data_IF_645744908792
#
_entry.id   IF_645744908792
#
_cell.length_a   1.000
_cell.length_b   1.000
_cell.length_c   1.000
_cell.angle_alpha   90.00
_cell.angle_beta   90.00
_cell.angle_gamma   90.00
#
_symmetry.space_group_name_H-M   'P 1'
#
loop_
_entity.id
_entity.type
_entity.pdbx_description
1 polymer ?
#
# COMPACT_ATOMS: atom_id res chain seq x y z
N UNK A 1 45.70 -63.49 -21.98
CA UNK A 1 44.62 -62.50 -22.83
C UNK A 1 43.70 -62.00 -21.33
N UNK A 2 43.99 -60.58 -20.66
CA UNK A 2 44.02 -60.22 -19.72
C UNK A 2 43.78 -58.98 -20.04
N UNK A 3 43.02 -57.95 -20.79
CA UNK A 3 42.03 -56.37 -20.88
C UNK A 3 41.69 -55.48 -19.30
N UNK A 4 42.61 -55.30 -18.62
CA UNK A 4 41.79 -54.29 -17.05
C UNK A 4 42.31 -53.12 -17.68
N UNK A 5 41.39 -51.99 -18.19
CA UNK A 5 41.78 -50.71 -18.65
C UNK A 5 41.47 -49.34 -17.38
N UNK A 6 42.27 -48.75 -17.16
CA UNK A 6 42.25 -47.42 -16.34
C UNK A 6 41.48 -46.69 -15.98
N UNK A 7 40.00 -47.00 -15.65
CA UNK A 7 39.01 -46.35 -15.17
C UNK A 7 39.17 -45.36 -14.23
N UNK A 8 39.72 -46.00 -12.79
CA UNK A 8 40.03 -46.12 -11.41
C UNK A 8 40.68 -44.60 -10.62
N UNK A 9 41.60 -44.28 -11.61
CA UNK A 9 42.30 -43.05 -11.18
C UNK A 9 41.89 -41.24 -11.12
N UNK A 10 40.58 -41.26 -12.51
CA UNK A 10 40.28 -40.05 -12.75
C UNK A 10 38.93 -39.80 -11.72
N UNK A 11 38.21 -40.79 -10.98
CA UNK A 11 37.31 -40.58 -10.37
C UNK A 11 37.13 -39.93 -9.22
N UNK A 12 38.37 -40.67 -8.73
CA UNK A 12 38.73 -40.17 -7.08
C UNK A 12 39.62 -38.45 -6.90
N UNK A 13 39.61 -37.77 -7.94
CA UNK A 13 40.30 -36.68 -8.09
C UNK A 13 38.58 -36.00 -8.56
N UNK A 14 37.52 -36.03 -8.91
CA UNK A 14 36.36 -35.57 -8.97
C UNK A 14 36.01 -35.19 -8.08
N UNK A 15 35.41 -36.21 -7.23
CA UNK A 15 34.54 -35.85 -5.96
C UNK A 15 35.39 -34.98 -5.43
N UNK A 16 36.13 -34.83 -4.59
CA UNK A 16 36.39 -33.47 -4.17
C UNK A 16 36.49 -32.21 -4.61
N UNK A 17 36.83 -32.25 -5.80
CA UNK A 17 36.58 -30.69 -6.83
C UNK A 17 34.98 -30.47 -6.67
N UNK A 18 33.67 -31.38 -6.94
CA UNK A 18 32.69 -31.61 -6.95
C UNK A 18 32.30 -31.09 -5.79
N UNK A 19 32.80 -31.33 -4.65
CA UNK A 19 32.00 -31.16 -2.96
C UNK A 19 32.58 -29.93 -2.81
N UNK A 20 34.12 -29.67 -3.62
CA UNK A 20 34.69 -27.76 -3.28
C UNK A 20 33.55 -26.81 -3.93
N UNK A 21 32.79 -27.44 -4.86
CA UNK A 21 32.28 -26.31 -6.04
C UNK A 21 30.85 -26.47 -5.44
N UNK A 22 30.02 -27.35 -5.18
CA UNK A 22 29.24 -27.53 -3.99
C UNK A 22 29.35 -26.44 -3.08
N UNK A 23 29.98 -26.66 -2.03
CA UNK A 23 30.34 -25.60 -1.03
C UNK A 23 30.77 -24.12 -1.40
N UNK A 24 31.29 -23.87 -2.25
CA UNK A 24 31.76 -22.72 -3.31
C UNK A 24 30.41 -21.93 -3.67
N UNK A 25 29.25 -22.57 -4.39
CA UNK A 25 28.07 -22.51 -4.56
C UNK A 25 26.83 -22.16 -3.60
N UNK A 26 27.40 -23.23 -2.63
CA UNK A 26 26.23 -22.25 -0.98
C UNK A 26 26.79 -21.46 -0.45
N UNK A 27 27.84 -21.03 -0.73
CA UNK A 27 28.73 -19.78 -0.04
C UNK A 27 28.02 -18.81 -1.02
N UNK A 28 27.76 -18.65 -2.31
CA UNK A 28 27.59 -17.75 -2.90
C UNK A 28 26.02 -17.51 -3.13
N UNK A 29 25.22 -18.70 -3.15
CA UNK A 29 23.46 -18.46 -2.58
C UNK A 29 23.44 -18.75 -1.46
N UNK A 30 23.92 -17.38 -0.86
CA UNK A 30 23.10 -17.18 0.55
C UNK A 30 21.65 -16.79 0.15
N UNK A 31 20.98 -17.23 1.19
CA UNK A 31 19.48 -17.03 0.20
C UNK A 31 19.39 -15.56 1.03
N UNK A 32 19.07 -14.12 0.69
CA UNK A 32 18.49 -13.04 1.49
C UNK A 32 17.90 -13.23 1.89
N UNK A 33 18.45 -13.05 3.64
CA UNK A 33 16.43 -13.35 4.52
C UNK A 33 15.84 -12.40 3.97
N UNK A 34 14.73 -13.10 3.49
CA UNK A 34 13.41 -12.08 3.36
C UNK A 34 13.08 -11.47 4.39
N UNK A 35 13.41 -10.17 4.51
CA UNK A 35 12.97 -8.92 5.11
C UNK A 35 11.74 -8.95 5.53
N UNK A 36 10.99 -9.77 6.07
CA UNK A 36 9.91 -9.41 7.18
C UNK A 36 9.76 -7.85 7.89
N UNK A 37 9.17 -7.50 7.05
CA UNK A 37 9.12 -5.81 7.66
C UNK A 37 8.75 -6.19 9.25
N UNK A 38 9.18 -4.92 9.51
CA UNK A 38 7.89 -5.16 11.18
C UNK A 38 6.95 -4.75 10.74
N UNK A 39 6.16 -5.47 11.41
CA UNK A 39 4.22 -4.75 11.22
C UNK A 39 4.59 -3.46 11.53
N UNK A 40 4.18 -2.32 11.05
CA UNK A 40 4.52 -1.27 11.38
C UNK A 40 2.81 -0.59 11.90
N UNK A 41 2.49 -0.91 12.78
CA UNK A 41 1.01 -0.41 13.32
C UNK A 41 0.54 1.27 12.53
N UNK A 42 -0.47 1.16 12.10
CA UNK A 42 -1.72 2.34 11.58
C UNK A 42 -2.04 3.00 12.81
N UNK A 43 -2.01 4.13 12.39
CA UNK A 43 -2.91 5.29 12.85
C UNK A 43 -3.81 5.78 12.28
N UNK A 44 -5.49 5.36 13.16
CA UNK A 44 -6.54 6.19 12.53
C UNK A 44 -6.93 7.50 13.25
N UNK A 45 -7.45 8.40 12.68
CA UNK A 45 -7.32 9.44 13.45
C UNK A 45 -9.28 10.02 13.39
N UNK A 46 -9.48 10.46 14.57
CA UNK A 46 -11.12 11.24 13.69
C UNK A 46 -10.80 12.45 13.20
N UNK A 47 -12.07 12.64 12.15
CA UNK A 47 -11.76 13.40 11.30
C UNK A 47 -11.24 15.12 11.56
N UNK A 48 -11.92 15.61 12.89
CA UNK A 48 -11.15 16.78 13.21
C UNK A 48 -9.84 17.06 13.59
N UNK A 49 -9.19 16.15 14.04
CA UNK A 49 -8.25 15.81 14.82
C UNK A 49 -7.23 15.23 13.32
N UNK A 50 -7.45 14.46 12.29
CA UNK A 50 -6.85 14.28 11.21
C UNK A 50 -6.70 15.66 10.39
N UNK A 51 -7.43 16.38 10.36
CA UNK A 51 -7.19 17.50 9.50
C UNK A 51 -6.35 18.35 9.87
N UNK A 52 -6.71 18.73 11.49
CA UNK A 52 -5.47 19.40 11.91
C UNK A 52 -4.00 19.02 12.26
N UNK A 53 -4.00 17.87 12.28
CA UNK A 53 -2.93 16.91 11.55
C UNK A 53 -2.11 16.90 10.46
N UNK A 54 -3.15 16.82 9.39
CA UNK A 54 -2.67 17.29 8.12
C UNK A 54 -2.05 18.42 7.60
N UNK A 55 -2.78 19.41 8.53
CA UNK A 55 -2.26 20.91 7.74
C UNK A 55 -1.01 21.17 8.55
N UNK A 56 -0.80 20.85 10.07
CA UNK A 56 0.28 21.01 10.90
C UNK A 56 1.42 20.10 10.34
N UNK A 57 1.30 18.81 9.94
CA UNK A 57 2.40 18.19 9.11
C UNK A 57 2.56 18.03 7.46
N UNK A 58 1.87 19.10 6.65
CA UNK A 58 1.74 19.69 5.67
C UNK A 58 1.60 18.14 4.60
N UNK A 59 1.04 17.27 5.07
CA UNK A 59 0.48 16.03 4.61
C UNK A 59 -0.61 15.46 4.12
N UNK A 60 -1.09 15.35 2.66
CA UNK A 60 -2.37 14.59 2.13
C UNK A 60 -3.45 13.97 3.53
N UNK A 61 -4.37 14.49 3.17
CA UNK A 61 -5.48 13.37 3.70
C UNK A 61 -6.25 12.15 3.25
N UNK A 62 -6.13 11.13 3.89
CA UNK A 62 -6.71 9.58 3.51
C UNK A 62 -8.12 9.86 4.27
N UNK A 63 -9.67 10.30 4.22
CA UNK A 63 -10.13 10.23 4.86
C UNK A 63 -11.15 8.48 4.13
N UNK A 64 -11.43 7.27 4.99
CA UNK A 64 -12.04 6.21 4.60
C UNK A 64 -13.47 6.02 5.81
N UNK A 65 -14.43 6.32 4.52
CA UNK A 65 -15.24 6.09 4.75
C UNK A 65 -15.83 4.36 5.13
N UNK A 66 -16.87 3.72 5.84
CA UNK A 66 -16.98 2.96 5.92
C UNK A 66 -17.84 2.45 7.06
N UNK A 67 -19.02 1.39 6.80
CA UNK A 67 -20.15 1.14 7.85
C UNK A 67 -19.64 -0.11 8.47
N UNK A 68 -20.07 -0.51 9.83
CA UNK A 68 -19.80 -1.95 10.53
C UNK A 68 -20.37 -3.46 10.03
N UNK A 69 -21.80 -3.12 9.06
CA UNK A 69 -22.33 -4.08 8.39
C UNK A 69 -21.60 -4.39 6.67
N UNK A 70 -20.95 -3.59 6.37
CA UNK A 70 -20.17 -3.25 5.01
C UNK A 70 -19.20 -4.76 4.98
N UNK A 71 -19.30 -5.97 3.74
CA UNK A 71 -18.38 -6.94 3.64
C UNK A 71 -17.40 -6.45 2.81
N UNK A 72 -17.65 -5.57 2.01
CA UNK A 72 -16.44 -4.99 1.31
C UNK A 72 -15.14 -4.05 1.75
N UNK A 73 -15.75 -3.56 2.81
CA UNK A 73 -15.03 -2.80 4.23
C UNK A 73 -14.57 -3.80 4.61
N UNK A 74 -14.64 -4.84 5.14
CA UNK A 74 -13.91 -6.00 5.90
C UNK A 74 -12.91 -6.63 4.95
N UNK A 75 -13.22 -6.66 3.51
CA UNK A 75 -12.31 -6.99 2.68
C UNK A 75 -11.39 -6.29 2.34
N UNK A 76 -11.92 -4.49 2.53
CA UNK A 76 -10.36 -3.82 2.56
C UNK A 76 -9.73 -3.69 3.53
N UNK A 77 -10.13 -3.83 4.80
CA UNK A 77 -8.85 -3.67 6.01
C UNK A 77 -8.65 -4.98 5.91
N UNK A 78 -8.90 -6.18 5.90
CA UNK A 78 -7.92 -7.29 5.31
C UNK A 78 -6.44 -6.94 4.75
N UNK A 79 -7.25 -6.57 3.37
CA UNK A 79 -6.29 -6.91 2.37
C UNK A 79 -5.38 -5.59 2.18
N UNK A 80 -5.98 -4.51 1.68
CA UNK A 80 -5.86 -3.44 1.57
C UNK A 80 -4.57 -2.50 2.67
N UNK A 81 -5.55 -2.19 3.63
CA UNK A 81 -4.96 -1.69 4.83
C UNK A 81 -4.12 -2.39 5.67
N UNK A 82 -3.97 -3.54 5.60
CA UNK A 82 -3.51 -4.58 6.25
C UNK A 82 -1.87 -4.95 5.56
N UNK A 83 -1.86 -4.50 4.01
CA UNK A 83 -0.81 -4.89 3.39
C UNK A 83 0.44 -3.92 3.84
N UNK A 84 1.24 -4.18 3.90
CA UNK A 84 2.71 -3.45 4.41
C UNK A 84 3.41 -2.59 3.73
N UNK A 85 3.21 -2.29 2.45
CA UNK A 85 3.70 -1.19 1.68
C UNK A 85 2.51 -0.45 1.69
N UNK A 86 1.45 -0.55 1.52
CA UNK A 86 0.21 0.65 1.61
C UNK A 86 0.35 1.19 3.52
N UNK A 87 0.58 0.24 4.24
CA UNK A 87 0.61 1.35 5.39
C UNK A 87 2.31 1.67 5.53
N UNK A 88 3.07 1.75 5.03
CA UNK A 88 4.53 2.76 4.87
C UNK A 88 4.32 3.78 4.02
N UNK A 89 3.99 3.40 2.97
CA UNK A 89 3.20 4.80 2.72
C UNK A 89 2.17 5.57 3.21
N UNK A 90 0.92 4.99 3.63
CA UNK A 90 0.55 5.97 4.60
C UNK A 90 0.79 6.83 5.78
N UNK A 91 1.78 5.74 6.34
CA UNK A 91 2.58 6.43 7.59
C UNK A 91 3.57 7.27 7.44
N UNK A 92 4.17 7.17 6.14
CA UNK A 92 5.19 8.37 5.84
C UNK A 92 4.07 10.15 5.11
N UNK A 93 3.42 9.67 4.14
CA UNK A 93 2.90 10.35 3.38
C UNK A 93 1.68 11.05 3.68
N UNK A 94 0.83 10.30 4.64
CA UNK A 94 -0.73 10.39 4.80
C UNK A 94 -1.09 11.16 6.03
N UNK A 95 -2.10 11.22 6.20
CA UNK A 95 -2.56 11.63 7.86
C UNK A 95 -4.03 10.60 7.33
N UNK A 96 -4.30 9.57 8.32
CA UNK A 96 -5.38 9.01 7.41
C UNK A 96 -6.29 8.67 8.71
N UNK A 97 -7.69 8.98 8.59
CA UNK A 97 -8.82 9.41 9.16
C UNK A 97 -9.76 8.33 8.48
N UNK A 98 -10.98 7.61 9.71
CA UNK A 98 -11.98 6.85 9.41
C UNK A 98 -13.01 7.82 9.87
N UNK A 99 -14.21 6.97 9.30
CA UNK A 99 -15.62 7.27 9.69
C UNK A 99 -16.71 6.42 9.30
N UNK A 100 -17.34 6.25 10.72
CA UNK A 100 -18.01 5.49 9.99
C UNK A 100 -19.49 6.00 9.73
N UNK A 101 -19.57 6.07 8.50
CA UNK A 101 -20.86 6.86 7.86
C UNK A 101 -22.27 5.77 8.75
N UNK A 102 -22.53 5.12 9.06
CA UNK A 102 -23.70 4.26 9.93
C UNK A 102 -23.77 4.69 11.28
N UNK A 103 -22.76 5.37 11.77
CA UNK A 103 -22.82 6.01 12.97
C UNK A 103 -23.42 7.20 13.17
N UNK A 104 -24.16 7.55 14.40
CA UNK A 104 -24.39 8.76 14.95
C UNK A 104 -23.56 9.47 15.86
N UNK A 105 -22.16 9.10 16.04
CA UNK A 105 -21.05 9.79 17.00
C UNK A 105 -21.07 11.16 16.42
N UNK A 106 -20.89 11.87 16.82
CA UNK A 106 -20.40 13.96 16.82
C UNK A 106 -18.85 13.97 16.69
N UNK A 107 -18.81 14.44 15.54
CA UNK A 107 -17.73 15.23 15.15
C UNK A 107 -17.55 16.74 14.43
N UNK A 108 -16.51 17.45 15.07
CA UNK A 108 -16.60 18.83 14.31
C UNK A 108 -16.35 18.76 12.82
N UNK A 109 -16.97 19.64 12.29
CA UNK A 109 -17.15 19.91 10.66
C UNK A 109 -17.23 21.18 10.46
N UNK A 110 -16.18 22.05 10.31
CA UNK A 110 -16.49 23.55 9.76
C UNK A 110 -17.24 24.13 10.95
N UNK A 111 -16.86 24.21 12.22
CA UNK A 111 -17.20 24.65 13.25
C UNK A 111 -18.67 24.05 13.91
N UNK A 112 -19.21 23.42 13.42
CA UNK A 112 -20.40 22.71 14.23
C UNK A 112 -20.09 21.36 14.34
N UNK A 113 -20.78 20.63 15.33
CA UNK A 113 -21.28 19.51 15.80
C UNK A 113 -22.00 18.52 15.14
N UNK A 114 -21.61 17.84 14.16
CA UNK A 114 -22.82 16.98 12.94
C UNK A 114 -22.26 15.30 13.69
N UNK A 115 -22.73 14.19 13.10
CA UNK A 115 -22.82 12.95 12.77
C UNK A 115 -21.86 12.85 12.12
N UNK A 116 -21.21 11.65 11.83
CA UNK A 116 -20.31 10.95 11.32
C UNK A 116 -21.37 10.61 10.11
N UNK A 117 -22.38 9.92 10.00
CA UNK A 117 -23.18 9.68 8.89
C UNK A 117 -23.65 10.96 8.31
N UNK A 118 -23.73 12.59 8.67
CA UNK A 118 -24.07 13.92 8.30
C UNK A 118 -22.44 14.12 7.32
N UNK A 119 -21.53 13.89 8.00
CA UNK A 119 -19.91 14.34 7.04
C UNK A 119 -20.41 13.37 6.02
N UNK A 120 -20.72 11.88 6.23
CA UNK A 120 -20.21 10.69 4.72
C UNK A 120 -21.20 11.52 3.70
N UNK A 121 -22.63 11.96 4.57
CA UNK A 121 -23.48 12.61 3.27
C UNK A 121 -22.44 13.87 2.97
N UNK A 122 -22.57 14.97 3.55
CA UNK A 122 -21.38 16.09 2.78
C UNK A 122 -20.34 15.49 2.03
N UNK A 123 -19.69 14.08 2.56
CA UNK A 123 -18.78 13.77 1.26
C UNK A 123 -19.41 13.19 0.40
N UNK A 124 -20.89 13.02 -0.41
CA UNK A 124 -21.97 12.59 -0.80
C UNK A 124 -21.39 11.31 -1.10
N UNK A 125 -21.08 10.08 -0.08
CA UNK A 125 -20.93 9.00 -0.06
C UNK A 125 -22.32 8.54 -0.17
N UNK A 126 -22.45 7.71 -1.52
CA UNK A 126 -23.54 6.91 -1.87
C UNK A 126 -23.78 5.81 -0.98
N UNK A 127 -22.23 5.19 -1.41
CA UNK A 127 -21.73 3.19 -0.94
C UNK A 127 -20.34 3.36 -0.43
N UNK A 128 -20.40 2.09 0.51
CA UNK A 128 -18.90 1.67 1.01
C UNK A 128 -18.74 0.56 0.60
N UNK A 129 -16.74 0.32 1.10
CA UNK A 129 -15.78 1.57 0.86
C UNK A 129 -16.16 2.64 0.11
N UNK A 130 -15.71 4.06 0.87
CA UNK A 130 -15.24 4.85 -0.15
C UNK A 130 -14.33 5.86 0.96
N UNK A 131 -13.38 5.98 -0.10
CA UNK A 131 -11.80 6.65 -0.09
C UNK A 131 -11.56 8.06 -0.23
N UNK A 132 -11.63 9.38 0.36
CA UNK A 132 -11.81 10.24 0.15
C UNK A 132 -10.09 10.96 0.15
N UNK A 133 -9.52 11.63 -0.94
CA UNK A 133 -8.18 12.09 -0.41
C UNK A 133 -8.12 13.91 -0.91
N UNK A 134 -7.63 14.64 0.31
CA UNK A 134 -7.68 15.56 0.49
C UNK A 134 -5.91 16.38 0.81
N UNK A 135 -6.04 17.59 0.32
CA UNK A 135 -4.58 18.35 -0.01
C UNK A 135 -4.31 18.75 1.87
N UNK A 136 -3.59 19.17 2.22
CA UNK A 136 -3.36 19.52 3.78
C UNK A 136 -3.77 20.70 4.30
N UNK A 137 -4.68 21.41 3.60
CA UNK A 137 -5.63 22.13 3.66
C UNK A 137 -7.34 21.67 4.01
N UNK A 138 -7.48 20.66 3.75
CA UNK A 138 -8.54 20.04 3.69
C UNK A 138 -9.45 19.99 2.27
N UNK A 139 -9.03 20.94 0.90
CA UNK A 139 -9.51 20.62 0.04
C UNK A 139 -9.59 19.35 -0.58
N UNK A 140 -10.49 19.08 -1.32
CA UNK A 140 -11.12 17.30 -1.92
C UNK A 140 -10.31 17.79 -3.12
N UNK A 141 -9.48 16.66 -2.84
CA UNK A 141 -9.09 16.12 -4.58
C UNK A 141 -10.02 14.99 -5.09
N UNK A 142 -9.93 13.83 -4.52
CA UNK A 142 -10.75 13.21 -5.59
C UNK A 142 -11.03 11.53 -4.71
N UNK A 143 -12.45 11.59 -5.02
CA UNK A 143 -13.07 9.95 -4.16
C UNK A 143 -12.21 8.67 -5.29
N UNK A 144 -12.32 8.02 -4.65
CA UNK A 144 -12.35 6.78 -4.84
C UNK A 144 -12.71 5.62 -4.23
N UNK A 145 -13.67 5.05 -5.30
CA UNK A 145 -15.05 4.28 -4.65
C UNK A 145 -14.72 2.82 -4.43
N UNK A 146 -15.76 2.43 -3.67
CA UNK A 146 -15.44 1.22 -3.63
C UNK A 146 -14.13 -0.02 -2.79
N UNK A 147 -14.02 -1.13 -3.03
CA UNK A 147 -13.26 -1.70 -2.61
C UNK A 147 -11.94 -1.80 -3.79
N UNK A 148 -10.54 -1.54 -3.49
CA UNK A 148 -9.29 -1.40 -4.43
C UNK A 148 -8.57 -1.98 -3.58
N UNK A 149 -7.72 -3.18 -4.17
CA UNK A 149 -6.89 -4.27 -3.92
C UNK A 149 -5.21 -3.32 -3.93
N UNK A 150 -5.03 -4.05 -3.34
CA UNK A 150 -3.54 -3.31 -2.36
C UNK A 150 -2.74 -2.76 -3.68
N UNK A 151 -2.81 -3.06 -4.55
CA UNK A 151 -1.80 -2.94 -6.06
C UNK A 151 -2.08 -1.16 -6.88
N UNK A 152 -3.38 -1.42 -7.03
CA UNK A 152 -4.02 -0.47 -7.38
C UNK A 152 -4.18 0.62 -6.49
N UNK A 153 -4.61 0.46 -4.72
CA UNK A 153 -4.53 1.15 -3.92
C UNK A 153 -3.10 2.27 -3.73
N UNK A 154 -1.79 1.08 -3.87
CA UNK A 154 -0.75 2.29 -4.33
C UNK A 154 -0.26 3.23 -5.27
N UNK A 155 -1.03 2.87 -6.31
CA UNK A 155 -0.67 3.57 -7.63
C UNK A 155 -1.35 4.94 -7.47
N UNK A 156 -2.56 4.78 -6.67
CA UNK A 156 -3.42 6.24 -6.21
C UNK A 156 -2.85 6.72 -5.29
N UNK A 157 -2.33 6.18 -3.98
CA UNK A 157 -1.43 6.65 -3.24
C UNK A 157 -0.37 7.38 -3.80
N UNK A 158 0.41 6.94 -5.26
CA UNK A 158 1.43 7.60 -5.19
C UNK A 158 1.42 8.68 -6.02
N UNK A 159 0.22 8.76 -7.17
CA UNK A 159 -0.46 9.97 -7.82
C UNK A 159 -0.76 10.97 -7.15
N UNK A 160 -1.56 10.67 -6.11
CA UNK A 160 -1.37 11.75 -4.74
C UNK A 160 -0.43 12.24 -4.38
N UNK A 161 0.49 11.32 -3.97
CA UNK A 161 1.47 12.16 -2.62
C UNK A 161 2.33 12.87 -3.89
N UNK A 162 2.48 12.65 -5.14
CA UNK A 162 3.44 13.15 -5.99
C UNK A 162 2.66 14.48 -6.70
N UNK A 163 1.56 14.83 -6.60
CA UNK A 163 0.57 15.56 -6.96
C UNK A 163 0.73 15.88 -8.32
N UNK A 164 0.37 14.68 -8.79
CA UNK A 164 0.22 14.51 -10.11
C UNK A 164 -1.52 14.90 -10.74
N UNK A 165 -2.13 14.98 -9.08
CA UNK A 165 -3.34 14.97 -9.85
C UNK A 165 -3.69 16.79 -10.01
N UNK A 166 -2.74 17.64 -9.70
CA UNK A 166 -2.52 19.51 -10.39
C UNK A 166 -2.71 19.00 -11.96
N UNK A 167 -2.04 17.84 -12.59
CA UNK A 167 -1.13 18.23 -13.92
C UNK A 167 -1.59 17.48 -14.95
N UNK A 168 -2.23 16.17 -14.75
CA UNK A 168 -2.76 15.37 -15.27
C UNK A 168 -4.26 14.88 -14.78
N UNK A 169 -5.34 13.83 -14.99
CA UNK A 169 -5.85 12.91 -14.52
C UNK A 169 -5.40 11.44 -14.37
N UNK A 170 -6.06 10.44 -13.76
CA UNK A 170 -5.45 9.23 -13.13
C UNK A 170 -5.30 8.60 -14.64
N UNK A 171 -6.39 8.51 -15.26
CA UNK A 171 -6.27 7.90 -16.53
C UNK A 171 -4.58 7.94 -16.83
N UNK A 172 -4.59 9.23 -17.35
CA UNK A 172 -3.25 9.82 -17.80
C UNK A 172 -1.74 9.26 -17.44
N UNK A 173 -2.02 9.28 -16.15
CA UNK A 173 -0.89 8.65 -15.34
C UNK A 173 -0.81 7.19 -15.40
N UNK A 174 -1.54 6.08 -15.20
CA UNK A 174 -1.60 4.90 -15.80
C UNK A 174 -1.35 4.65 -17.20
N UNK A 175 -1.88 5.50 -17.52
CA UNK A 175 -0.74 5.23 -19.27
C UNK A 175 0.70 5.74 -19.43
N UNK A 176 0.76 6.63 -19.40
CA UNK A 176 2.43 7.27 -19.10
C UNK A 176 3.63 6.05 -18.23
N UNK A 177 2.56 5.71 -16.97
CA UNK A 177 3.44 4.26 -15.97
C UNK A 177 3.65 3.15 -17.07
N UNK A 178 2.45 2.44 -18.03
CA UNK A 178 2.57 1.88 -18.86
C UNK A 178 3.68 2.00 -19.94
N UNK A 179 4.02 3.10 -20.26
CA UNK A 179 4.69 3.37 -21.28
C UNK A 179 6.25 3.17 -20.73
N UNK A 180 6.82 4.30 -19.58
CA UNK A 180 8.09 3.81 -18.75
C UNK A 180 8.45 2.25 -18.47
N UNK A 181 6.94 1.46 -18.14
CA UNK A 181 7.68 -0.07 -17.90
C UNK A 181 8.07 -0.95 -19.49
N UNK A 182 7.27 -0.61 -20.35
CA UNK A 182 8.02 -0.89 -21.72
C UNK A 182 9.33 -0.72 -21.91
N UNK A 183 9.51 0.93 -21.57
CA UNK A 183 10.93 1.34 -22.16
C UNK A 183 12.13 0.53 -21.13
N UNK A 184 11.95 -0.05 -19.78
CA UNK A 184 12.64 -0.54 -18.92
C UNK A 184 13.09 -2.17 -19.27
N UNK A 185 12.10 -2.32 -20.18
CA UNK A 185 12.46 -3.93 -20.75
C UNK A 185 13.12 -4.42 -22.13
#
# INVERSE_FOLDING_TARGET
>A
MKRQSSIKRSLVLILPVVLIFFISFSLLWGDEPEKKGKDVDFIWHKYDQGLKKAEKEKKHLLVYFFTNYCGYCRKMEKNTFSDQKVKEVLNSDYVSVRVDGGSRNKIKFNGAQITERELASKYRVRGYPASWFLKPDGEKIAPLMGYTPPERFLVVLEYVKDGAYEKMTFSEYLEKKKEVGKSKK
#
